data_IF_157887747812
#
_entry.id   IF_157887747812
#
_cell.length_a   1.000
_cell.length_b   1.000
_cell.length_c   1.000
_cell.angle_alpha   90.00
_cell.angle_beta   90.00
_cell.angle_gamma   90.00
#
_symmetry.space_group_name_H-M   'P 1'
#
loop_
_entity.id
_entity.type
_entity.pdbx_description
1 polymer ?
#
# COMPACT_ATOMS: atom_id res chain seq x y z
N UNK A 1 41.34 -16.02 -27.61
CA UNK A 1 39.97 -16.76 -27.67
C UNK A 1 39.98 -18.26 -27.05
N UNK A 2 40.60 -18.87 -28.25
CA UNK A 2 41.41 -20.83 -28.15
C UNK A 2 41.55 -21.50 -26.37
N UNK A 3 42.08 -19.86 -25.66
CA UNK A 3 43.08 -20.30 -24.03
C UNK A 3 41.60 -20.28 -23.51
N UNK A 4 40.71 -19.29 -23.32
CA UNK A 4 39.22 -18.98 -22.18
C UNK A 4 38.75 -20.32 -22.29
N UNK A 5 38.21 -20.75 -23.32
CA UNK A 5 37.06 -22.15 -24.14
C UNK A 5 38.03 -23.46 -23.42
N UNK A 6 39.23 -23.17 -23.09
CA UNK A 6 39.91 -24.54 -22.44
C UNK A 6 39.54 -24.62 -20.93
N UNK A 7 39.88 -23.55 -20.66
CA UNK A 7 39.80 -22.74 -18.99
C UNK A 7 38.33 -23.22 -18.62
N UNK A 8 37.75 -22.88 -19.20
CA UNK A 8 35.69 -22.77 -19.20
C UNK A 8 35.63 -24.56 -19.33
N UNK A 9 35.91 -25.36 -19.66
CA UNK A 9 35.93 -26.63 -19.84
C UNK A 9 36.17 -27.27 -19.26
N UNK A 10 37.87 -27.07 -18.73
CA UNK A 10 38.64 -27.82 -17.43
C UNK A 10 37.69 -27.63 -16.02
N UNK A 11 37.31 -26.56 -16.41
CA UNK A 11 36.75 -25.35 -14.89
C UNK A 11 35.45 -26.23 -14.53
N UNK A 12 34.33 -26.66 -15.76
CA UNK A 12 33.61 -27.35 -16.14
C UNK A 12 33.36 -28.79 -15.71
N UNK A 13 34.75 -29.49 -16.16
CA UNK A 13 34.49 -30.85 -15.91
C UNK A 13 34.87 -30.90 -14.23
N UNK A 14 35.72 -30.07 -13.74
CA UNK A 14 35.76 -30.57 -12.29
C UNK A 14 34.79 -30.02 -11.61
N UNK A 15 33.47 -29.71 -12.13
CA UNK A 15 32.51 -28.99 -11.29
C UNK A 15 31.87 -30.26 -11.40
N UNK A 16 31.81 -30.72 -12.76
CA UNK A 16 30.19 -32.23 -12.87
C UNK A 16 31.25 -33.46 -12.38
N UNK A 17 32.60 -33.77 -12.37
CA UNK A 17 33.24 -34.73 -11.39
C UNK A 17 33.21 -34.61 -9.92
N UNK A 18 33.05 -33.45 -9.37
CA UNK A 18 32.76 -33.44 -7.99
C UNK A 18 31.58 -33.13 -7.43
N UNK A 19 30.77 -34.02 -6.85
CA UNK A 19 29.50 -33.69 -6.53
C UNK A 19 29.31 -32.62 -5.14
N UNK A 20 30.31 -32.25 -4.45
CA UNK A 20 30.02 -31.06 -3.42
C UNK A 20 30.06 -29.75 -4.11
N UNK A 21 30.98 -29.42 -5.29
CA UNK A 21 31.00 -28.24 -6.15
C UNK A 21 29.82 -27.96 -7.10
N UNK A 22 29.16 -29.34 -7.64
CA UNK A 22 27.72 -29.53 -7.92
C UNK A 22 27.02 -29.30 -7.59
N UNK A 23 26.85 -29.70 -6.11
CA UNK A 23 25.67 -28.98 -5.01
C UNK A 23 25.90 -27.67 -4.53
N UNK A 24 26.94 -27.16 -4.82
CA UNK A 24 27.32 -25.93 -4.06
C UNK A 24 27.02 -24.72 -4.95
N UNK A 25 27.26 -25.19 -6.36
CA UNK A 25 27.05 -23.76 -7.44
C UNK A 25 25.78 -24.47 -7.96
N UNK A 26 25.41 -25.61 -8.70
CA UNK A 26 24.02 -26.18 -9.08
C UNK A 26 23.18 -25.66 -8.26
N UNK A 27 23.06 -26.47 -6.86
CA UNK A 27 22.18 -26.80 -6.53
C UNK A 27 21.69 -25.50 -5.48
N UNK A 28 22.44 -24.84 -4.95
CA UNK A 28 22.21 -23.69 -3.80
C UNK A 28 21.32 -22.69 -5.11
N UNK A 29 21.93 -22.58 -6.42
CA UNK A 29 21.10 -21.72 -7.22
C UNK A 29 19.92 -22.34 -7.80
N UNK A 30 19.43 -23.47 -7.65
CA UNK A 30 18.13 -24.16 -7.76
C UNK A 30 17.24 -23.93 -6.43
N UNK A 31 17.89 -24.19 -5.48
CA UNK A 31 17.33 -23.58 -4.08
C UNK A 31 16.51 -22.38 -4.04
N UNK A 32 17.70 -21.34 -4.29
CA UNK A 32 17.37 -20.02 -4.40
C UNK A 32 15.91 -19.84 -5.87
N UNK A 33 16.48 -20.02 -6.70
CA UNK A 33 15.26 -20.23 -7.42
C UNK A 33 14.02 -20.43 -7.28
N UNK A 34 14.24 -22.08 -6.97
CA UNK A 34 12.59 -22.66 -6.27
C UNK A 34 12.28 -21.57 -4.85
N UNK A 35 12.72 -21.33 -3.74
CA UNK A 35 12.80 -20.60 -2.75
C UNK A 35 11.87 -19.02 -3.28
N UNK A 36 12.42 -18.27 -4.32
CA UNK A 36 12.26 -17.18 -5.20
C UNK A 36 10.97 -18.00 -5.48
N UNK A 37 10.75 -18.90 -6.42
CA UNK A 37 9.49 -18.97 -6.94
C UNK A 37 8.27 -19.21 -5.85
N UNK A 38 8.07 -20.28 -5.14
CA UNK A 38 7.54 -20.19 -3.58
C UNK A 38 7.57 -19.49 -2.73
N UNK A 39 8.07 -18.92 -2.66
CA UNK A 39 7.90 -17.19 -1.88
C UNK A 39 7.18 -16.10 -2.49
N UNK A 40 7.52 -15.82 -3.80
CA UNK A 40 6.88 -14.83 -4.35
C UNK A 40 5.51 -15.27 -5.17
N UNK A 41 5.55 -16.67 -5.09
CA UNK A 41 3.67 -17.46 -5.26
C UNK A 41 2.33 -16.60 -4.96
N UNK A 42 2.77 -16.42 -3.42
CA UNK A 42 1.66 -15.72 -3.05
C UNK A 42 1.36 -14.49 -2.90
N UNK A 43 2.02 -13.99 -4.53
CA UNK A 43 2.46 -12.50 -4.08
C UNK A 43 2.32 -11.26 -3.47
N UNK A 44 2.49 -10.29 -3.24
CA UNK A 44 2.09 -9.32 -2.25
C UNK A 44 1.49 -9.45 -1.27
N UNK A 45 1.43 -9.04 -0.46
CA UNK A 45 0.49 -9.80 0.78
C UNK A 45 -0.82 -9.32 0.52
N UNK A 46 -1.66 -9.81 0.03
CA UNK A 46 -3.30 -9.49 -0.16
C UNK A 46 -4.27 -9.09 0.86
N UNK A 47 -5.15 -8.35 1.23
CA UNK A 47 -5.93 -7.69 2.49
C UNK A 47 -5.34 -7.80 3.31
N UNK A 48 -4.18 -6.71 3.70
CA UNK A 48 -3.84 -6.48 4.83
C UNK A 48 -5.39 -5.91 5.99
N UNK A 49 -5.04 -6.48 7.14
CA UNK A 49 -6.43 -6.11 8.15
C UNK A 49 -6.11 -4.87 8.37
N UNK A 50 -6.56 -3.21 8.16
CA UNK A 50 -6.51 -2.24 8.37
C UNK A 50 -8.02 -1.97 9.60
N UNK A 51 -7.81 -1.73 10.88
CA UNK A 51 -8.66 -1.34 11.80
C UNK A 51 -8.80 0.20 11.44
N UNK A 52 -10.44 0.38 11.46
CA UNK A 52 -10.91 1.72 11.65
C UNK A 52 -11.68 2.15 12.21
N UNK A 53 -11.70 2.97 13.15
CA UNK A 53 -12.71 3.80 14.18
C UNK A 53 -13.24 4.95 13.42
N UNK A 54 -14.58 5.17 13.46
CA UNK A 54 -14.91 6.12 12.34
C UNK A 54 -16.16 7.00 13.25
N UNK A 55 -15.43 8.09 14.10
CA UNK A 55 -15.95 9.18 14.90
C UNK A 55 -16.99 9.92 14.18
N UNK A 56 -16.84 10.09 13.29
CA UNK A 56 -18.11 11.46 12.07
C UNK A 56 -19.01 10.11 11.80
N UNK A 57 -18.72 8.96 11.48
CA UNK A 57 -20.48 8.36 11.43
C UNK A 57 -21.04 9.00 10.38
N UNK A 58 -21.08 9.28 8.95
CA UNK A 58 -21.11 10.49 8.19
C UNK A 58 -21.40 9.14 6.73
N UNK A 59 -21.98 10.00 5.86
CA UNK A 59 -22.19 9.21 4.76
C UNK A 59 -20.52 9.30 3.73
N UNK A 60 -20.32 10.76 4.26
CA UNK A 60 -18.41 11.05 3.73
C UNK A 60 -17.43 9.45 4.12
N UNK A 61 -17.48 9.87 5.20
CA UNK A 61 -16.53 8.70 6.33
C UNK A 61 -16.79 7.16 5.73
N UNK A 62 -17.99 6.92 5.96
CA UNK A 62 -18.85 5.63 4.84
C UNK A 62 -18.39 5.27 3.89
N UNK A 63 -17.95 6.65 2.26
CA UNK A 63 -17.64 5.89 1.42
C UNK A 63 -16.06 6.00 1.17
N UNK A 64 -15.56 6.95 2.25
CA UNK A 64 -14.40 6.84 2.58
C UNK A 64 -13.67 5.37 2.48
N UNK A 65 -14.35 4.86 3.87
CA UNK A 65 -14.31 3.52 4.32
C UNK A 65 -14.51 2.34 3.11
N UNK A 66 -15.54 2.27 2.34
CA UNK A 66 -15.86 1.40 1.39
C UNK A 66 -14.86 1.60 0.49
N UNK A 67 -14.54 2.55 -0.04
CA UNK A 67 -13.21 3.01 -0.91
C UNK A 67 -11.88 1.87 -0.36
N UNK A 68 -11.98 2.38 0.69
CA UNK A 68 -10.26 1.89 1.78
C UNK A 68 -10.58 0.51 1.09
N UNK A 69 -11.73 -0.68 1.56
CA UNK A 69 -12.35 -1.46 1.77
C UNK A 69 -11.70 -2.62 0.19
N UNK A 70 -12.07 -1.37 -1.00
CA UNK A 70 -12.27 -1.91 -1.93
C UNK A 70 -10.71 -1.94 -2.82
N UNK A 71 -10.02 -1.54 -2.33
CA UNK A 71 -8.20 -1.43 -2.40
C UNK A 71 -8.01 -2.87 -2.58
N UNK A 72 -7.02 -3.22 -3.29
CA UNK A 72 -6.29 -4.22 -3.47
C UNK A 72 -5.62 -4.88 -1.98
N UNK A 73 -4.89 -4.24 -1.04
CA UNK A 73 -3.93 -4.34 -0.40
C UNK A 73 -5.38 -4.43 1.29
N UNK A 74 -5.97 -3.37 1.09
CA UNK A 74 -6.81 -2.81 2.35
C UNK A 74 -7.94 -3.95 2.62
N UNK A 75 -8.22 -4.31 3.71
CA UNK A 75 -9.27 -4.73 4.11
C UNK A 75 -9.59 -3.95 5.37
N UNK A 76 -10.84 -3.70 5.66
CA UNK A 76 -11.34 -2.90 6.43
C UNK A 76 -11.76 -3.45 7.36
N UNK A 77 -11.70 -3.23 8.71
CA UNK A 77 -11.93 -3.78 10.24
C UNK A 77 -12.62 -2.94 10.74
N UNK A 78 -14.06 -2.47 11.35
CA UNK A 78 -14.67 -1.97 11.68
C UNK A 78 -14.91 -2.04 13.40
N UNK A 79 -14.30 -0.93 14.33
CA UNK A 79 -14.41 -0.81 15.43
C UNK A 79 -15.02 0.28 16.14
N UNK A 80 -15.98 0.13 17.19
CA UNK A 80 -16.36 0.91 17.80
C UNK A 80 -16.09 2.09 18.47
N UNK A 81 -14.45 1.78 19.00
CA UNK A 81 -13.59 2.36 20.17
C UNK A 81 -12.04 1.99 19.94
N UNK A 82 -11.41 3.23 20.10
CA UNK A 82 -10.22 2.85 19.98
C UNK A 82 -9.24 1.88 20.76
N UNK A 83 -9.59 1.81 22.32
CA UNK A 83 -9.80 0.71 22.95
C UNK A 83 -9.93 -0.60 22.33
N UNK A 84 -10.49 -0.83 22.15
CA UNK A 84 -10.68 -2.26 21.48
C UNK A 84 -10.40 -2.82 20.30
N UNK A 85 -9.92 -1.46 19.24
CA UNK A 85 -9.24 -1.11 17.97
C UNK A 85 -7.50 -1.35 18.22
N UNK A 86 -7.10 -0.97 19.75
CA UNK A 86 -5.67 -0.95 19.85
C UNK A 86 -5.76 -2.86 20.16
N UNK A 87 -6.18 -3.14 21.26
CA UNK A 87 -6.04 -4.58 21.59
C UNK A 87 -6.00 -5.18 20.34
N UNK A 88 -6.88 -4.96 19.30
CA UNK A 88 -6.58 -5.86 17.65
C UNK A 88 -5.48 -6.03 17.37
N UNK A 89 -5.06 -4.33 17.21
CA UNK A 89 -3.33 -4.18 16.54
C UNK A 89 -2.47 -4.85 17.61
N UNK A 90 -2.44 -4.97 18.92
CA UNK A 90 -1.66 -5.70 20.09
C UNK A 90 -1.54 -7.02 19.77
N UNK A 91 -2.57 -7.61 19.60
CA UNK A 91 -2.77 -9.01 19.23
C UNK A 91 -2.53 -9.44 17.85
N UNK A 92 -2.43 -8.66 17.10
CA UNK A 92 -1.75 -8.87 15.50
C UNK A 92 -3.33 -9.36 14.53
N UNK A 93 -4.64 -8.88 15.05
CA UNK A 93 -5.56 -8.83 14.39
C UNK A 93 -5.89 -7.98 13.55
N UNK A 94 -4.86 -6.72 13.48
CA UNK A 94 -4.99 -5.91 12.44
C UNK A 94 -3.76 -5.20 12.46
N UNK A 95 -3.00 -4.49 11.52
CA UNK A 95 -2.04 -4.47 10.92
C UNK A 95 -1.49 -3.28 11.42
N UNK A 96 -2.37 -2.10 10.97
CA UNK A 96 -2.60 -0.55 11.48
C UNK A 96 -3.63 0.05 11.52
N UNK A 97 -4.04 1.11 11.97
CA UNK A 97 -5.09 1.56 12.68
C UNK A 97 -5.63 2.98 12.26
N UNK A 98 -6.60 3.39 11.55
CA UNK A 98 -6.98 4.65 11.23
C UNK A 98 -8.22 4.94 11.64
N UNK A 99 -7.99 6.53 12.35
CA UNK A 99 -8.75 6.87 13.34
C UNK A 99 -9.16 8.30 12.44
N UNK A 100 -10.72 8.22 11.93
CA UNK A 100 -11.59 9.28 11.16
C UNK A 100 -12.02 9.91 12.45
N UNK A 101 -11.86 11.42 12.77
CA UNK A 101 -11.83 12.29 13.68
C UNK A 101 -13.74 12.76 13.49
N UNK A 102 -13.94 13.30 14.68
CA UNK A 102 -15.29 13.87 14.79
C UNK A 102 -15.27 15.02 13.98
N UNK A 103 -16.77 15.26 13.29
CA UNK A 103 -17.09 16.67 12.33
C UNK A 103 -15.97 16.68 11.47
N UNK A 104 -15.54 15.05 10.95
CA UNK A 104 -14.75 15.14 9.50
C UNK A 104 -15.47 15.65 8.19
N UNK A 105 -16.32 15.55 7.83
CA UNK A 105 -17.46 16.08 6.86
C UNK A 105 -17.57 17.43 6.84
N UNK A 106 -18.12 17.68 8.30
CA UNK A 106 -18.26 19.37 8.48
C UNK A 106 -17.06 19.97 8.22
N UNK A 107 -15.54 20.00 8.25
CA UNK A 107 -14.69 20.05 8.43
C UNK A 107 -14.43 20.27 6.79
N UNK A 108 -13.97 19.44 6.25
CA UNK A 108 -14.17 18.96 4.43
C UNK A 108 -14.95 20.76 4.20
N UNK A 109 -16.18 20.05 4.49
CA UNK A 109 -17.58 20.95 3.27
C UNK A 109 -16.69 22.57 4.23
N UNK A 110 -16.25 22.90 5.20
CA UNK A 110 -15.91 23.98 5.63
C UNK A 110 -14.72 24.77 4.98
N UNK A 111 -14.04 23.55 4.24
CA UNK A 111 -13.13 23.56 3.74
C UNK A 111 -11.73 24.08 4.75
N UNK A 112 -11.88 23.13 5.80
CA UNK A 112 -10.87 23.14 6.77
C UNK A 112 -10.35 21.38 6.63
N UNK A 113 -9.12 21.23 7.57
CA UNK A 113 -8.08 19.74 6.97
C UNK A 113 -7.89 19.18 8.02
N UNK A 114 -9.49 18.24 8.44
CA UNK A 114 -9.18 17.13 9.37
C UNK A 114 -8.25 16.36 9.10
N UNK A 115 -7.38 16.03 10.55
CA UNK A 115 -6.83 15.21 9.87
C UNK A 115 -6.95 13.75 10.75
N UNK A 116 -6.60 12.93 10.15
CA UNK A 116 -7.00 11.51 10.21
C UNK A 116 -5.34 11.06 11.08
N UNK A 117 -5.66 10.22 12.24
CA UNK A 117 -4.75 9.82 13.30
C UNK A 117 -4.19 8.19 12.52
N UNK A 118 -2.85 8.13 12.24
CA UNK A 118 -2.53 6.58 11.60
C UNK A 118 -1.70 5.63 12.55
N UNK A 119 -1.74 4.49 13.24
CA UNK A 119 -1.17 4.10 13.80
C UNK A 119 -0.45 2.95 13.26
N UNK A 120 0.52 2.28 13.78
CA UNK A 120 1.45 1.18 12.97
C UNK A 120 1.79 0.31 13.79
N UNK A 121 1.50 -0.91 13.55
CA UNK A 121 2.43 -1.84 14.65
C UNK A 121 3.98 -2.48 13.64
N UNK A 122 4.70 -1.72 14.89
CA UNK A 122 6.48 -2.08 14.51
C UNK A 122 6.48 -3.29 14.12
N UNK A 123 5.92 -4.42 14.77
CA UNK A 123 5.94 -5.91 13.98
C UNK A 123 5.43 -6.33 12.35
N UNK A 124 4.87 -5.27 11.82
CA UNK A 124 4.07 -5.32 10.64
C UNK A 124 4.19 -4.07 9.70
N UNK A 125 5.95 -3.41 10.02
CA UNK A 125 6.19 -2.62 9.76
C UNK A 125 6.05 -2.25 7.79
N UNK A 126 6.03 -3.65 7.33
CA UNK A 126 6.04 -3.30 5.37
C UNK A 126 4.41 -3.49 5.29
N UNK A 127 3.80 -4.29 6.05
CA UNK A 127 2.34 -4.25 6.08
C UNK A 127 1.69 -2.79 6.58
N UNK A 128 2.24 -1.97 7.48
CA UNK A 128 1.56 -0.78 7.50
C UNK A 128 2.24 0.05 6.76
N UNK A 129 3.23 0.35 6.15
CA UNK A 129 3.84 1.36 5.00
C UNK A 129 3.11 1.18 3.88
N UNK A 130 2.64 -0.29 3.32
CA UNK A 130 1.32 -0.49 2.15
C UNK A 130 0.29 0.07 2.54
N UNK A 131 -0.19 -0.30 3.82
CA UNK A 131 -1.65 0.38 4.23
C UNK A 131 -1.70 1.92 4.69
N UNK A 132 -0.33 2.83 5.13
CA UNK A 132 0.05 3.90 4.67
C UNK A 132 -0.53 4.50 3.86
N UNK A 133 0.26 3.94 2.64
CA UNK A 133 0.14 4.28 1.33
C UNK A 133 -1.25 4.88 0.58
N UNK A 134 -1.97 3.27 0.64
CA UNK A 134 -3.55 3.36 0.17
C UNK A 134 -4.38 4.25 0.95
N UNK A 135 -4.50 4.85 2.43
CA UNK A 135 -5.11 5.37 3.19
C UNK A 135 -4.50 7.21 2.79
N UNK A 136 -3.34 7.11 2.79
CA UNK A 136 -2.82 8.34 1.64
C UNK A 136 -3.43 8.80 0.27
N UNK A 137 -3.23 8.11 -0.39
CA UNK A 137 -3.51 7.72 -1.30
C UNK A 137 -5.55 7.86 -1.49
N UNK A 138 -5.95 7.17 -0.81
CA UNK A 138 -7.63 7.25 -0.69
C UNK A 138 -8.23 9.14 0.21
N UNK A 139 -7.64 9.50 1.29
CA UNK A 139 -7.40 11.11 1.83
C UNK A 139 -7.23 11.41 1.09
N UNK A 140 -6.51 11.56 -0.40
CA UNK A 140 -6.32 12.86 -1.34
C UNK A 140 -7.08 12.83 -2.10
N UNK A 141 -7.68 11.71 -2.64
CA UNK A 141 -8.88 11.48 -3.84
C UNK A 141 -10.09 11.70 -3.21
N UNK A 142 -10.23 11.71 -1.88
CA UNK A 142 -11.87 11.39 -1.32
C UNK A 142 -11.43 13.45 -1.08
N UNK A 143 -10.62 13.81 -0.63
CA UNK A 143 -10.54 15.39 -0.76
C UNK A 143 -10.63 15.87 -1.69
N UNK A 144 -9.40 15.65 -2.65
CA UNK A 144 -9.94 16.19 -4.26
C UNK A 144 -11.55 16.24 -4.52
N UNK A 145 -12.36 14.72 -4.39
CA UNK A 145 -13.82 14.98 -4.98
C UNK A 145 -14.55 15.70 -4.33
N UNK A 146 -14.37 15.87 -2.91
CA UNK A 146 -15.16 16.75 -2.25
C UNK A 146 -15.08 18.18 -2.21
N UNK A 147 -13.76 18.55 -2.81
CA UNK A 147 -13.50 20.31 -3.15
C UNK A 147 -13.99 20.28 -4.46
N UNK A 148 -13.69 19.39 -5.51
CA UNK A 148 -14.18 19.75 -6.64
C UNK A 148 -15.96 19.77 -6.46
N UNK A 149 -17.05 19.03 -5.84
CA UNK A 149 -18.01 19.09 -5.38
C UNK A 149 -18.26 20.91 -4.87
N UNK A 150 -17.65 20.98 -3.75
CA UNK A 150 -17.80 22.53 -3.13
C UNK A 150 -17.17 23.63 -4.15
N UNK A 151 -16.68 23.90 -4.92
CA UNK A 151 -15.90 24.50 -6.03
C UNK A 151 -17.71 24.78 -6.92
N UNK A 152 -17.93 23.42 -7.51
CA UNK A 152 -18.79 23.57 -8.53
C UNK A 152 -20.26 23.94 -7.75
N UNK A 153 -20.82 23.52 -6.33
CA UNK A 153 -21.86 24.05 -5.59
C UNK A 153 -21.30 26.17 -5.68
N UNK A 154 -20.17 26.57 -6.05
CA UNK A 154 -20.07 27.95 -5.57
C UNK A 154 -19.72 28.46 -7.45
N UNK A 155 -20.15 27.97 -8.28
CA UNK A 155 -20.29 28.41 -9.49
C UNK A 155 -18.85 28.40 -10.40
N UNK A 156 -18.18 27.65 -9.41
CA UNK A 156 -16.97 28.00 -10.78
C UNK A 156 -16.92 26.96 -12.14
N UNK A 157 -16.30 27.04 -13.21
CA UNK A 157 -16.04 26.03 -14.02
C UNK A 157 -15.46 24.95 -14.40
N UNK A 158 -15.41 24.10 -14.72
CA UNK A 158 -15.02 22.83 -14.73
C UNK A 158 -13.61 22.71 -14.76
N UNK A 159 -13.03 23.54 -15.67
CA UNK A 159 -11.84 23.91 -16.29
C UNK A 159 -11.15 24.80 -14.98
N UNK A 160 -12.27 25.58 -14.75
CA UNK A 160 -11.49 26.39 -13.24
C UNK A 160 -10.89 25.89 -12.07
N UNK A 161 -11.81 24.51 -11.72
CA UNK A 161 -11.90 23.57 -10.93
C UNK A 161 -10.27 22.71 -10.83
N UNK A 162 -10.58 22.11 -12.24
CA UNK A 162 -9.59 21.29 -12.30
C UNK A 162 -8.19 22.37 -12.14
N UNK A 163 -8.02 23.09 -12.44
CA UNK A 163 -6.67 24.01 -12.48
C UNK A 163 -6.58 23.99 -10.58
N UNK A 164 -7.30 24.77 -9.99
CA UNK A 164 -7.38 24.43 -8.77
C UNK A 164 -6.91 23.07 -7.44
N UNK A 165 -7.56 22.61 -8.39
CA UNK A 165 -7.48 20.91 -7.63
C UNK A 165 -6.36 20.46 -8.01
N UNK A 166 -5.82 20.67 -8.99
CA UNK A 166 -4.33 19.90 -9.85
C UNK A 166 -3.82 20.97 -10.65
N UNK A 167 -2.93 21.62 -9.49
CA UNK A 167 -2.11 22.68 -10.49
C UNK A 167 -1.01 22.06 -11.33
N UNK A 168 -0.50 21.03 -11.64
CA UNK A 168 0.29 20.87 -12.00
C UNK A 168 0.07 19.60 -12.85
N UNK A 169 -0.14 19.18 -14.35
CA UNK A 169 -0.06 18.37 -15.01
C UNK A 169 1.53 17.39 -15.62
N UNK A 170 1.48 16.46 -15.50
CA UNK A 170 2.60 15.65 -15.92
C UNK A 170 2.46 14.81 -17.60
N UNK A 171 3.29 15.36 -18.00
CA UNK A 171 3.17 14.98 -19.60
C UNK A 171 4.27 13.88 -19.41
N UNK A 172 3.85 12.99 -19.88
CA UNK A 172 4.39 11.86 -20.29
C UNK A 172 5.30 11.72 -21.81
N UNK A 173 6.52 12.29 -21.94
CA UNK A 173 7.00 12.01 -23.72
C UNK A 173 7.80 10.62 -22.81
N UNK A 174 7.42 9.92 -24.10
CA UNK A 174 8.01 8.53 -23.84
C UNK A 174 9.29 8.92 -25.15
N UNK A 175 10.25 9.09 -24.93
CA UNK A 175 11.42 8.79 -26.12
C UNK A 175 11.82 7.50 -26.29
#
# INVERSE_FOLDING_TARGET
MKGFINVMRREFGIIRRNPVYLLGSVGVMVVSCLFYLTFFKAGLPDSLPIGVVDNDNTSLSRNFCQQLDATQLGKVVYFDDFESARDAMQTGRVTSLCVIPEHMSEDVYANRRPVFTYYVNSLYMIGGALSYKDILTMVTLTGGAVQREVLRAKGYSEGQIMGLIQPIVVDEHKI
#
